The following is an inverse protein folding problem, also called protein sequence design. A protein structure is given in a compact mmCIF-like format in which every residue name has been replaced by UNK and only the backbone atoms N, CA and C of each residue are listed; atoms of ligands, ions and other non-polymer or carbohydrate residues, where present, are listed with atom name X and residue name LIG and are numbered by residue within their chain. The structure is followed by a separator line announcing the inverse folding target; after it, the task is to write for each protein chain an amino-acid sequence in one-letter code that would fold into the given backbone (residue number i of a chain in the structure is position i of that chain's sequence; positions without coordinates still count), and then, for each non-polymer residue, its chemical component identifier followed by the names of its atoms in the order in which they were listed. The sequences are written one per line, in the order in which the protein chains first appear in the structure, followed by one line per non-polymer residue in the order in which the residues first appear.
data_IF_316720796122
#
_entry.id   IF_316720796122
#
_cell.length_a   1.000
_cell.length_b   1.000
_cell.length_c   1.000
_cell.angle_alpha   90.00
_cell.angle_beta   90.00
_cell.angle_gamma   90.00
#
_symmetry.space_group_name_H-M   'P 1'
#
loop_
_entity.id
_entity.type
_entity.pdbx_description
1 polymer ?
#
# COMPACT_ATOMS: atom_id res chain seq x y z
N UNK A 1 -6.38 -86.99 -8.43
CA UNK A 1 -6.37 -85.87 -7.35
C UNK A 1 -7.98 -86.69 -6.73
N UNK A 2 -7.76 -87.25 -5.83
CA UNK A 2 -8.75 -87.89 -4.96
C UNK A 2 -9.78 -87.05 -4.34
N UNK A 3 -11.16 -87.72 -4.85
CA UNK A 3 -12.02 -86.59 -3.98
C UNK A 3 -11.95 -86.08 -2.68
N UNK A 4 -11.43 -87.02 -1.91
CA UNK A 4 -10.91 -86.66 -0.56
C UNK A 4 -9.53 -86.00 -0.17
N UNK A 5 -8.96 -86.11 -0.81
CA UNK A 5 -7.44 -85.20 -0.80
C UNK A 5 -7.38 -83.72 -0.20
N UNK A 6 -8.71 -83.56 0.13
CA UNK A 6 -8.69 -81.67 0.59
C UNK A 6 -9.38 -81.84 1.97
N UNK A 7 -9.22 -82.87 2.20
CA UNK A 7 -9.94 -83.11 3.90
C UNK A 7 -8.78 -82.28 4.96
N UNK A 8 -9.12 -81.90 6.20
CA UNK A 8 -8.64 -81.40 6.91
C UNK A 8 -8.24 -82.29 8.14
N UNK A 9 -7.95 -83.59 7.83
CA UNK A 9 -7.82 -84.63 8.81
C UNK A 9 -6.54 -84.21 9.61
N UNK A 10 -6.58 -83.78 10.95
CA UNK A 10 -5.44 -84.04 11.71
C UNK A 10 -4.19 -84.62 11.38
N UNK A 11 -3.19 -84.17 11.25
CA UNK A 11 -1.85 -85.16 11.15
C UNK A 11 -2.08 -86.34 12.11
N UNK A 12 -2.10 -86.42 13.22
CA UNK A 12 -2.17 -87.51 14.13
C UNK A 12 -3.75 -88.39 13.83
N UNK A 13 -4.06 -88.38 12.96
CA UNK A 13 -5.30 -89.41 12.13
C UNK A 13 -5.20 -89.68 10.70
N UNK A 14 -4.14 -89.42 10.26
CA UNK A 14 -3.66 -89.10 8.98
C UNK A 14 -4.10 -91.03 8.39
N UNK A 15 -4.47 -92.20 9.21
CA UNK A 15 -4.34 -92.80 9.07
C UNK A 15 -6.55 -93.59 8.59
N UNK A 16 -6.55 -92.31 9.28
CA UNK A 16 -8.06 -92.43 8.26
C UNK A 16 -8.43 -92.03 6.79
N UNK A 17 -6.84 -91.24 6.10
CA UNK A 17 -7.54 -91.15 4.80
C UNK A 17 -6.93 -92.34 4.24
N UNK A 18 -5.80 -93.21 4.75
CA UNK A 18 -5.73 -94.35 3.89
C UNK A 18 -6.53 -95.52 3.83
N UNK A 19 -7.40 -95.31 5.53
CA UNK A 19 -8.44 -96.17 5.44
C UNK A 19 -10.04 -95.30 4.27
N UNK A 20 -9.62 -93.94 3.91
CA UNK A 20 -11.23 -93.51 3.62
C UNK A 20 -10.75 -93.92 1.88
N UNK A 21 -9.14 -93.98 1.76
CA UNK A 21 -9.01 -94.32 0.14
C UNK A 21 -9.40 -96.14 -0.14
N UNK A 22 -9.48 -96.84 0.75
CA UNK A 22 -9.60 -98.35 0.81
C UNK A 22 -10.78 -98.10 0.34
N UNK A 23 -11.99 -97.82 0.75
CA UNK A 23 -13.65 -97.58 0.61
C UNK A 23 -13.64 -97.36 -1.20
N UNK A 24 -14.25 -98.14 -2.02
CA UNK A 24 -14.55 -98.15 -3.70
C UNK A 24 -14.91 -96.87 -3.68
N UNK A 25 -14.40 -96.29 -4.27
CA UNK A 25 -15.06 -95.19 -5.33
C UNK A 25 -16.91 -94.95 -5.93
N UNK A 26 -17.48 -96.47 -5.68
CA UNK A 26 -19.02 -96.67 -6.21
C UNK A 26 -19.56 -95.97 -4.79
N UNK A 27 -18.90 -96.05 -3.56
CA UNK A 27 -19.71 -95.37 -2.76
C UNK A 27 -19.97 -94.03 -2.91
N UNK A 28 -18.96 -92.83 -3.78
CA UNK A 28 -19.07 -91.62 -3.98
C UNK A 28 -20.06 -90.96 -5.08
N UNK A 29 -20.69 -91.93 -5.84
CA UNK A 29 -21.57 -91.71 -6.84
C UNK A 29 -22.31 -90.75 -6.13
N UNK A 30 -22.92 -89.85 -6.92
CA UNK A 30 -24.28 -89.34 -6.64
C UNK A 30 -25.45 -89.60 -6.77
N UNK A 31 -25.44 -90.54 -7.38
CA UNK A 31 -26.75 -91.20 -7.52
C UNK A 31 -26.83 -93.02 -6.47
N UNK A 32 -26.63 -93.09 -5.57
CA UNK A 32 -25.78 -94.59 -5.19
C UNK A 32 -27.40 -95.66 -5.33
N UNK A 33 -26.58 -96.98 -5.68
CA UNK A 33 -27.53 -97.78 -5.88
C UNK A 33 -26.92 -99.22 -5.15
N UNK A 34 -27.96 -99.21 -3.98
CA UNK A 34 -27.70 -99.70 -2.63
C UNK A 34 -27.80 -101.63 -3.06
N UNK A 35 -28.79 -101.72 -4.38
CA UNK A 35 -28.64 -103.32 -4.36
C UNK A 35 -27.78 -103.94 -4.47
N UNK A 36 -26.45 -103.55 -5.57
CA UNK A 36 -25.36 -104.53 -6.13
C UNK A 36 -24.93 -104.72 -4.52
N UNK A 37 -24.15 -103.85 -4.18
CA UNK A 37 -23.93 -103.91 -2.54
C UNK A 37 -24.82 -105.31 -1.41
N UNK A 38 -25.74 -104.68 -1.44
CA UNK A 38 -26.51 -105.83 -0.38
C UNK A 38 -26.46 -107.57 -1.20
N UNK A 39 -26.69 -107.34 -2.72
CA UNK A 39 -26.40 -108.31 -2.73
C UNK A 39 -25.39 -109.12 -3.41
N UNK A 40 -23.89 -108.72 -3.11
CA UNK A 40 -22.84 -108.82 -2.52
C UNK A 40 -22.67 -109.63 -1.66
N UNK A 41 -22.88 -108.86 -0.45
CA UNK A 41 -23.12 -109.14 0.69
C UNK A 41 -23.77 -110.45 0.80
N UNK A 42 -25.12 -110.53 0.13
CA UNK A 42 -25.89 -111.65 0.74
C UNK A 42 -25.48 -112.89 -0.35
N UNK A 43 -24.30 -112.97 -1.04
CA UNK A 43 -23.72 -113.94 -2.35
C UNK A 43 -22.53 -114.36 -1.64
N UNK A 44 -21.39 -113.51 -0.99
CA UNK A 44 -20.74 -114.14 0.25
C UNK A 44 -20.40 -115.16 1.09
N UNK A 45 -19.75 -116.01 1.19
CA UNK A 45 -19.62 -117.07 1.73
C UNK A 45 -19.43 -116.81 3.26
N UNK A 46 -18.85 -115.61 3.35
CA UNK A 46 -18.87 -114.85 5.47
C UNK A 46 -19.27 -113.13 4.91
N UNK A 47 -20.82 -113.42 5.41
CA UNK A 47 -21.85 -112.52 5.55
C UNK A 47 -21.99 -111.57 6.49
N UNK A 48 -21.26 -112.40 7.77
CA UNK A 48 -21.04 -111.37 8.74
C UNK A 48 -19.42 -110.76 8.75
N UNK A 49 -18.32 -111.21 8.05
CA UNK A 49 -17.23 -110.45 7.69
C UNK A 49 -17.54 -109.00 6.97
N UNK A 50 -18.39 -109.57 5.98
CA UNK A 50 -18.68 -108.52 4.64
C UNK A 50 -19.58 -107.23 5.49
N UNK A 51 -20.60 -107.69 6.18
CA UNK A 51 -21.45 -106.48 7.05
C UNK A 51 -20.52 -105.79 8.02
N UNK A 52 -19.37 -106.76 8.94
CA UNK A 52 -18.55 -106.68 10.10
C UNK A 52 -17.87 -104.92 9.15
N UNK A 53 -17.15 -105.60 8.04
CA UNK A 53 -16.50 -104.06 7.29
C UNK A 53 -17.16 -103.36 6.70
N UNK A 54 -18.15 -103.35 6.28
CA UNK A 54 -18.88 -102.73 6.26
C UNK A 54 -19.51 -101.20 7.05
N UNK A 55 -19.63 -101.83 8.23
CA UNK A 55 -19.69 -101.29 9.34
C UNK A 55 -18.79 -100.21 10.28
N UNK A 56 -17.06 -101.35 10.13
CA UNK A 56 -15.62 -100.71 10.13
C UNK A 56 -15.91 -99.60 8.90
N UNK A 57 -15.81 -99.21 7.94
CA UNK A 57 -16.24 -98.65 6.89
C UNK A 57 -16.89 -97.29 7.15
N UNK A 58 -17.96 -97.25 7.73
CA UNK A 58 -18.67 -96.26 8.28
C UNK A 58 -18.55 -95.43 8.74
N UNK A 59 -17.89 -96.65 10.31
CA UNK A 59 -17.53 -95.76 11.44
C UNK A 59 -15.97 -94.82 11.66
N UNK A 60 -15.29 -95.19 10.24
CA UNK A 60 -14.27 -94.36 9.80
C UNK A 60 -14.39 -93.30 9.07
N UNK A 61 -15.94 -93.66 8.63
CA UNK A 61 -16.38 -92.14 7.76
C UNK A 61 -17.14 -91.07 8.63
N UNK A 62 -17.69 -91.76 9.59
CA UNK A 62 -18.28 -91.00 10.78
C UNK A 62 -17.52 -89.77 11.31
N UNK A 63 -15.96 -90.93 11.77
CA UNK A 63 -14.63 -89.73 12.74
C UNK A 63 -13.91 -89.02 11.64
N UNK A 64 -14.24 -89.36 10.59
CA UNK A 64 -13.47 -88.18 9.68
C UNK A 64 -14.69 -86.73 9.69
N UNK A 65 -16.04 -87.07 9.31
CA UNK A 65 -17.35 -86.02 9.30
C UNK A 65 -17.17 -85.45 10.57
N UNK A 66 -16.69 -86.05 11.16
CA UNK A 66 -16.86 -85.43 12.86
C UNK A 66 -15.27 -84.64 13.22
N UNK A 67 -14.20 -85.16 12.53
CA UNK A 67 -13.06 -83.79 12.30
C UNK A 67 -12.76 -83.00 11.17
N UNK A 68 -13.73 -83.32 10.75
CA UNK A 68 -13.74 -82.02 9.42
C UNK A 68 -14.61 -80.81 10.15
N UNK A 69 -15.93 -81.56 10.41
CA UNK A 69 -16.75 -80.51 11.40
C UNK A 69 -16.34 -79.95 12.55
N UNK A 70 -15.25 -80.46 13.28
CA UNK A 70 -14.49 -79.72 13.97
C UNK A 70 -13.70 -79.20 13.97
N UNK A 71 -12.79 -79.06 12.80
CA UNK A 71 -11.89 -78.83 12.00
C UNK A 71 -12.62 -77.17 11.93
N UNK A 72 -13.57 -77.27 11.28
CA UNK A 72 -14.07 -76.18 10.52
C UNK A 72 -15.06 -75.21 11.55
N UNK A 73 -15.57 -75.81 12.23
CA UNK A 73 -16.80 -75.16 13.26
C UNK A 73 -16.08 -73.96 13.92
N UNK A 74 -14.62 -73.92 14.52
CA UNK A 74 -13.87 -73.01 15.27
C UNK A 74 -13.97 -71.77 14.22
N UNK A 75 -13.13 -72.15 12.80
CA UNK A 75 -13.12 -71.20 12.33
C UNK A 75 -14.49 -70.48 11.59
N UNK A 76 -15.47 -71.03 11.24
CA UNK A 76 -16.59 -70.81 10.65
C UNK A 76 -17.04 -69.83 12.11
N UNK A 77 -17.68 -69.76 13.56
CA UNK A 77 -17.82 -68.60 13.80
C UNK A 77 -17.07 -67.94 14.24
N UNK A 78 -15.60 -68.17 14.24
CA UNK A 78 -15.24 -66.77 14.06
C UNK A 78 -15.65 -66.59 13.52
N UNK A 79 -15.70 -66.64 12.09
CA UNK A 79 -16.21 -65.71 10.52
C UNK A 79 -17.17 -65.26 10.82
N UNK A 80 -18.09 -65.54 11.18
CA UNK A 80 -19.75 -65.46 11.77
C UNK A 80 -19.14 -63.89 12.47
N UNK A 81 -18.33 -64.24 13.45
CA UNK A 81 -18.25 -62.93 15.20
C UNK A 81 -17.50 -61.79 14.60
N UNK A 82 -16.61 -62.31 13.79
CA UNK A 82 -16.11 -61.00 13.05
C UNK A 82 -16.64 -60.73 11.86
N UNK A 83 -17.66 -60.91 11.26
CA UNK A 83 -18.49 -60.43 10.05
C UNK A 83 -19.62 -59.96 10.89
N UNK A 84 -19.91 -59.82 11.92
CA UNK A 84 -21.12 -58.92 12.76
C UNK A 84 -20.64 -58.17 13.37
N UNK A 85 -19.69 -58.21 14.20
CA UNK A 85 -18.61 -57.12 14.86
C UNK A 85 -18.13 -56.32 13.66
N UNK A 86 -17.73 -56.58 12.43
CA UNK A 86 -17.51 -55.55 11.13
C UNK A 86 -19.18 -54.75 10.95
N UNK A 87 -20.11 -55.54 10.60
CA UNK A 87 -21.24 -54.60 10.37
C UNK A 87 -21.80 -54.03 11.75
N UNK A 88 -21.37 -53.99 13.03
CA UNK A 88 -21.78 -53.11 13.67
C UNK A 88 -20.94 -51.60 13.85
N UNK A 89 -19.62 -51.80 13.82
CA UNK A 89 -18.41 -50.95 13.49
C UNK A 89 -18.81 -50.26 11.79
N UNK A 90 -19.24 -50.53 10.62
CA UNK A 90 -19.58 -50.10 10.23
C UNK A 90 -21.06 -49.18 10.76
N UNK A 91 -22.14 -49.64 11.19
CA UNK A 91 -23.20 -48.99 11.53
C UNK A 91 -22.81 -47.53 12.44
N UNK A 92 -22.10 -48.02 13.51
CA UNK A 92 -21.35 -46.86 14.49
C UNK A 92 -20.80 -46.04 13.31
N UNK A 93 -19.69 -46.46 12.68
CA UNK A 93 -18.99 -45.66 12.10
C UNK A 93 -20.11 -44.66 11.25
N UNK A 94 -21.12 -45.44 10.77
CA UNK A 94 -22.34 -44.60 9.78
C UNK A 94 -23.03 -43.53 10.30
N UNK A 95 -23.48 -43.73 11.81
CA UNK A 95 -23.92 -42.70 12.88
C UNK A 95 -23.08 -42.07 13.05
N UNK A 96 -21.70 -41.91 13.41
CA UNK A 96 -20.76 -41.45 13.67
C UNK A 96 -20.63 -39.88 12.95
N UNK A 97 -20.61 -40.40 11.26
CA UNK A 97 -20.09 -39.78 9.81
C UNK A 97 -21.61 -38.98 9.90
N UNK A 98 -22.92 -39.47 10.00
CA UNK A 98 -24.41 -38.76 10.63
C UNK A 98 -23.92 -37.15 11.14
N UNK A 99 -23.26 -37.73 12.60
CA UNK A 99 -23.50 -37.01 13.36
C UNK A 99 -22.12 -35.24 13.07
N UNK A 100 -21.33 -35.99 12.62
CA UNK A 100 -20.46 -35.25 12.29
C UNK A 100 -20.44 -34.39 11.16
N UNK A 101 -21.49 -34.68 10.30
CA UNK A 101 -22.10 -33.83 9.09
C UNK A 101 -22.72 -32.94 9.74
N UNK A 102 -23.63 -33.17 10.89
CA UNK A 102 -24.63 -31.91 11.33
C UNK A 102 -23.97 -30.86 12.02
N UNK A 103 -22.65 -31.48 13.08
CA UNK A 103 -21.51 -30.54 14.03
C UNK A 103 -21.44 -29.84 12.57
N UNK A 104 -20.58 -30.23 11.55
CA UNK A 104 -19.69 -29.64 10.45
C UNK A 104 -20.74 -28.56 9.98
N UNK A 105 -21.99 -28.92 9.73
CA UNK A 105 -23.37 -27.78 9.04
C UNK A 105 -23.11 -26.52 9.98
N UNK A 106 -23.39 -27.13 11.70
CA UNK A 106 -23.54 -25.91 12.58
C UNK A 106 -22.56 -25.11 12.15
N UNK A 107 -21.26 -25.81 12.81
CA UNK A 107 -20.05 -24.86 12.88
C UNK A 107 -19.87 -23.71 11.79
N UNK A 108 -20.03 -24.58 10.43
CA UNK A 108 -20.47 -23.27 9.21
C UNK A 108 -21.31 -22.56 9.15
N UNK A 109 -22.46 -22.94 9.84
CA UNK A 109 -23.42 -21.99 10.16
C UNK A 109 -22.58 -20.47 10.78
N UNK A 110 -22.23 -20.98 12.23
CA UNK A 110 -21.54 -20.01 13.26
C UNK A 110 -20.36 -19.53 12.57
N UNK A 111 -19.92 -19.65 11.62
CA UNK A 111 -18.38 -19.53 10.81
C UNK A 111 -19.22 -18.25 10.24
N UNK A 112 -20.31 -18.58 8.94
CA UNK A 112 -20.54 -17.61 8.07
C UNK A 112 -21.14 -16.32 8.40
N UNK A 113 -21.89 -16.60 10.03
CA UNK A 113 -22.40 -15.40 10.69
C UNK A 113 -21.67 -14.53 11.21
N UNK A 114 -20.58 -15.31 12.17
CA UNK A 114 -19.43 -14.26 12.24
C UNK A 114 -18.42 -13.63 11.30
N UNK A 115 -18.93 -14.36 10.06
CA UNK A 115 -17.92 -13.57 9.13
C UNK A 115 -18.28 -12.39 8.40
N UNK A 116 -19.90 -11.92 8.62
CA UNK A 116 -20.80 -11.25 8.47
C UNK A 116 -20.82 -10.16 9.03
N UNK A 117 -20.42 -10.39 10.26
CA UNK A 117 -20.66 -9.74 11.67
C UNK A 117 -18.90 -8.94 11.43
N UNK A 118 -17.79 -10.03 10.97
CA UNK A 118 -16.50 -9.05 11.21
C UNK A 118 -15.90 -8.44 9.55
N UNK A 119 -17.27 -8.34 9.13
CA UNK A 119 -16.78 -7.29 7.45
C UNK A 119 -17.71 -6.44 7.84
N UNK A 120 -18.94 -6.18 8.66
CA UNK A 120 -19.78 -4.66 9.09
C UNK A 120 -18.21 -4.41 9.95
N UNK A 121 -17.87 -5.07 11.11
CA UNK A 121 -17.25 -4.22 11.44
C UNK A 121 -16.00 -3.46 11.30
N UNK A 122 -15.22 -4.25 9.67
CA UNK A 122 -14.28 -4.16 8.83
C UNK A 122 -15.14 -2.56 8.51
N UNK A 123 -15.91 -2.51 7.80
CA UNK A 123 -16.36 -1.90 6.99
C UNK A 123 -16.37 -0.21 7.82
N UNK A 124 -17.14 -0.73 9.23
CA UNK A 124 -17.32 0.47 10.11
C UNK A 124 -16.12 1.18 10.46
N UNK A 125 -15.15 -0.17 10.20
CA UNK A 125 -13.51 0.74 10.77
C UNK A 125 -13.04 1.73 9.92
N UNK A 126 -13.09 0.93 8.97
CA UNK A 126 -12.35 2.03 7.63
C UNK A 126 -13.19 3.09 7.44
N UNK A 127 -14.60 3.15 7.52
CA UNK A 127 -15.26 4.66 7.33
C UNK A 127 -15.01 5.29 8.36
N UNK A 128 -14.65 5.09 9.53
CA UNK A 128 -14.17 5.69 11.01
C UNK A 128 -12.80 6.35 10.59
N UNK A 129 -11.83 5.52 10.05
CA UNK A 129 -10.82 6.11 10.10
C UNK A 129 -10.83 6.83 8.93
N UNK A 130 -11.45 6.71 8.23
CA UNK A 130 -11.69 8.03 6.67
C UNK A 130 -12.50 9.56 7.60
N UNK A 131 -13.10 9.07 8.47
CA UNK A 131 -14.11 10.31 9.23
C UNK A 131 -12.99 11.21 9.87
N UNK A 132 -12.18 10.17 10.78
CA UNK A 132 -10.69 10.79 11.75
C UNK A 132 -9.80 11.41 10.89
N UNK A 133 -9.44 11.24 9.35
CA UNK A 133 -8.51 11.43 8.27
C UNK A 133 -9.19 12.84 7.96
N UNK A 134 -10.73 12.96 7.49
CA UNK A 134 -11.37 14.13 7.58
C UNK A 134 -11.42 15.16 8.49
N UNK A 135 -11.40 14.82 10.01
CA UNK A 135 -11.87 15.47 10.91
C UNK A 135 -10.20 16.25 11.25
N UNK A 136 -9.39 15.57 11.06
CA UNK A 136 -8.12 16.25 11.34
C UNK A 136 -7.49 17.10 10.19
N UNK A 137 -8.05 16.87 8.83
CA UNK A 137 -8.24 17.98 7.49
C UNK A 137 -9.10 19.37 8.24
N UNK A 138 -9.62 18.87 8.84
CA UNK A 138 -11.15 20.18 9.24
C UNK A 138 -10.33 20.85 10.20
N UNK A 139 -10.08 20.52 11.10
CA UNK A 139 -9.11 20.96 12.48
C UNK A 139 -7.96 21.37 11.91
N UNK A 140 -6.92 21.09 11.21
CA UNK A 140 -5.63 21.51 10.67
C UNK A 140 -6.10 22.85 9.50
N UNK A 141 -7.16 22.86 8.88
CA UNK A 141 -7.58 24.09 8.30
C UNK A 141 -8.11 25.39 9.23
N UNK A 142 -9.10 24.91 9.93
CA UNK A 142 -9.09 25.75 11.08
C UNK A 142 -8.96 26.63 11.85
N UNK A 143 -7.50 26.01 11.80
CA UNK A 143 -6.30 26.55 12.62
C UNK A 143 -5.45 27.88 11.86
N UNK A 144 -5.58 27.60 10.62
CA UNK A 144 -4.77 27.90 9.59
C UNK A 144 -5.05 29.95 9.61
N UNK A 145 -6.24 30.23 9.84
CA UNK A 145 -6.46 31.80 9.62
C UNK A 145 -5.69 32.23 11.17
N UNK A 146 -5.97 31.90 12.30
CA UNK A 146 -4.87 32.04 13.22
C UNK A 146 -3.69 32.25 13.17
N UNK A 147 -2.90 30.93 12.27
CA UNK A 147 -1.75 30.87 11.83
C UNK A 147 -1.10 32.31 11.14
N UNK A 148 -2.05 32.53 9.81
CA UNK A 148 -1.87 33.54 9.16
C UNK A 148 -1.60 34.83 9.82
N UNK A 149 -2.60 35.05 11.00
CA UNK A 149 -2.56 36.59 11.14
C UNK A 149 -1.47 36.46 12.21
N UNK A 150 -0.48 35.24 13.08
CA UNK A 150 0.58 34.96 13.51
C UNK A 150 1.82 35.77 12.61
N UNK A 151 1.47 35.19 11.38
CA UNK A 151 2.84 35.55 10.53
C UNK A 151 2.47 36.55 9.69
N UNK A 152 1.51 37.37 10.03
CA UNK A 152 1.68 38.88 9.73
C UNK A 152 1.91 39.65 10.92
N UNK A 153 2.01 39.72 11.30
CA UNK A 153 2.54 40.09 12.98
C UNK A 153 3.86 40.11 13.07
N UNK A 154 4.40 38.70 12.76
CA UNK A 154 6.00 38.51 12.66
C UNK A 154 6.71 38.97 11.57
N UNK A 155 5.86 39.90 10.62
CA UNK A 155 6.18 40.34 9.67
C UNK A 155 6.76 39.44 8.34
N UNK A 156 6.26 38.14 8.69
CA UNK A 156 6.51 36.95 7.81
C UNK A 156 5.49 36.88 6.12
N UNK A 157 5.68 37.68 5.78
CA UNK A 157 4.52 38.11 4.76
C UNK A 157 4.40 36.99 3.22
N UNK A 158 5.62 36.30 3.24
CA UNK A 158 6.00 35.23 2.11
C UNK A 158 5.02 33.79 2.40
N UNK A 159 5.67 33.59 3.83
CA UNK A 159 4.85 32.08 4.33
C UNK A 159 3.59 32.82 4.90
N UNK A 160 3.06 33.71 4.56
CA UNK A 160 1.67 34.04 5.23
C UNK A 160 0.79 33.67 4.05
N UNK A 161 1.35 34.35 2.76
CA UNK A 161 0.68 34.46 1.28
C UNK A 161 0.92 32.58 1.05
N UNK A 162 2.04 32.01 1.18
CA UNK A 162 2.06 30.17 0.57
C UNK A 162 1.38 29.86 1.45
N UNK A 163 1.11 29.95 2.81
CA UNK A 163 -0.27 28.84 3.70
C UNK A 163 -1.40 29.48 3.26
N UNK A 164 -1.50 30.97 2.64
CA UNK A 164 -2.84 31.30 2.50
C UNK A 164 -3.41 30.34 1.37
N UNK A 165 -2.73 30.63 -0.07
CA UNK A 165 -2.83 30.18 -1.02
C UNK A 165 -3.25 28.16 -1.09
N UNK A 166 -1.97 28.05 -0.44
CA UNK A 166 -2.21 26.38 -0.16
C UNK A 166 -3.49 25.86 0.58
N UNK A 167 -3.96 26.62 1.58
CA UNK A 167 -5.29 26.44 2.45
C UNK A 167 -6.15 26.31 1.15
N UNK A 168 -6.43 27.78 1.33
CA UNK A 168 -7.86 28.13 -0.31
C UNK A 168 -7.29 26.29 -1.26
N UNK A 169 -6.33 26.37 -1.46
CA UNK A 169 -6.92 24.54 -3.02
C UNK A 169 -6.84 23.84 -1.81
N UNK A 170 -6.52 23.29 -0.53
CA UNK A 170 -7.23 22.36 0.37
C UNK A 170 -8.73 22.49 0.67
N UNK A 171 -9.55 23.71 0.53
CA UNK A 171 -10.91 23.98 0.71
C UNK A 171 -11.44 24.01 -0.44
N UNK A 172 -11.03 23.79 -1.57
CA UNK A 172 -11.65 23.05 -3.00
C UNK A 172 -11.74 21.93 -3.00
N UNK A 173 -10.86 20.73 -2.20
CA UNK A 173 -11.04 19.61 -2.29
C UNK A 173 -12.35 19.21 -1.92
N UNK A 174 -12.81 18.31 -2.96
CA UNK A 174 -14.56 17.38 -2.88
C UNK A 174 -14.85 16.82 -1.54
N UNK A 175 -13.52 16.47 -0.27
CA UNK A 175 -13.97 16.19 1.03
C UNK A 175 -14.28 17.22 1.78
N UNK A 176 -13.58 18.11 1.88
CA UNK A 176 -13.97 19.69 2.48
C UNK A 176 -14.59 20.51 2.11
N UNK A 177 -15.32 20.69 0.29
CA UNK A 177 -16.05 21.66 -0.41
C UNK A 177 -17.19 21.28 0.37
N UNK A 178 -17.22 20.08 0.75
CA UNK A 178 -18.92 19.80 0.59
C UNK A 178 -19.17 20.13 2.74
N UNK A 179 -18.36 21.08 3.24
CA UNK A 179 -18.66 20.88 4.88
C UNK A 179 -18.52 22.34 4.95
N UNK A 180 -20.19 22.83 5.74
CA UNK A 180 -20.43 23.64 5.84
C UNK A 180 -20.32 24.36 7.09
N UNK A 181 -19.75 23.57 7.96
CA UNK A 181 -18.65 24.33 9.07
C UNK A 181 -17.53 25.12 9.00
N UNK A 182 -16.83 24.79 7.77
CA UNK A 182 -15.51 25.41 7.16
C UNK A 182 -16.36 26.50 6.53
N UNK A 183 -17.53 27.23 6.64
CA UNK A 183 -17.80 28.34 5.71
C UNK A 183 -16.95 30.13 6.43
N UNK A 184 -16.97 29.64 7.46
CA UNK A 184 -16.08 30.87 8.30
C UNK A 184 -15.03 31.18 7.85
N UNK A 185 -14.60 29.91 7.98
CA UNK A 185 -13.04 29.80 7.60
C UNK A 185 -12.88 30.56 6.42
N UNK A 186 -13.38 30.04 5.15
CA UNK A 186 -13.97 30.51 3.96
C UNK A 186 -13.48 32.00 3.97
N UNK A 187 -14.59 32.52 5.03
CA UNK A 187 -14.94 33.93 4.78
C UNK A 187 -13.29 35.15 5.29
N UNK A 188 -13.06 34.28 6.45
CA UNK A 188 -11.73 34.42 7.08
C UNK A 188 -10.82 34.51 6.07
N UNK A 189 -10.47 33.65 5.64
CA UNK A 189 -9.50 33.28 4.00
C UNK A 189 -9.65 34.40 3.31
N UNK A 190 -10.84 34.61 2.80
CA UNK A 190 -11.29 35.62 1.41
C UNK A 190 -10.80 36.64 2.50
N UNK A 191 -11.03 37.47 3.53
CA UNK A 191 -10.45 38.68 3.96
C UNK A 191 -9.53 38.44 4.29
N UNK A 192 -8.58 38.04 4.73
CA UNK A 192 -7.04 37.64 5.16
C UNK A 192 -6.37 37.95 3.87
N UNK A 193 -6.64 37.36 2.36
CA UNK A 193 -6.58 37.57 1.17
C UNK A 193 -6.17 39.24 1.00
N UNK A 194 -7.25 40.03 1.61
CA UNK A 194 -7.53 41.51 1.38
C UNK A 194 -6.38 42.29 2.40
N UNK A 195 -6.52 41.54 3.52
CA UNK A 195 -5.15 42.14 4.71
C UNK A 195 -3.85 42.24 4.44
N UNK A 196 -3.59 40.70 3.74
CA UNK A 196 -2.43 40.46 3.22
C UNK A 196 -1.69 41.37 2.22
N UNK A 197 -2.81 41.33 1.22
CA UNK A 197 -2.13 42.73 0.36
C UNK A 197 -2.10 43.52 0.34
N UNK A 198 -2.98 44.28 1.29
CA UNK A 198 -2.40 45.48 1.86
C UNK A 198 -1.65 45.68 2.61
N UNK A 199 -1.12 44.99 3.60
CA UNK A 199 0.07 44.82 4.57
C UNK A 199 1.53 44.48 3.26
N UNK A 200 1.35 43.68 2.79
CA UNK A 200 1.90 43.56 1.37
C UNK A 200 2.53 45.03 0.69
N UNK A 201 1.57 45.48 0.43
CA UNK A 201 1.48 46.89 -0.38
C UNK A 201 2.47 48.01 0.31
N UNK A 202 1.91 48.35 1.35
CA UNK A 202 2.05 49.13 2.53
C UNK A 202 3.84 48.96 2.84
N UNK A 203 3.87 47.81 3.14
CA UNK A 203 5.12 47.36 3.11
C UNK A 203 6.62 47.53 2.21
N UNK A 204 6.31 47.17 1.00
CA UNK A 204 6.63 47.66 -0.67
C UNK A 204 7.06 49.04 -0.41
N UNK A 205 6.09 49.66 -0.42
CA UNK A 205 6.00 51.27 -0.47
C UNK A 205 7.06 52.09 0.53
N UNK A 206 7.50 51.31 1.41
CA UNK A 206 8.01 51.82 2.79
C UNK A 206 8.98 51.52 2.34
N UNK A 207 9.34 49.89 1.68
CA UNK A 207 11.03 49.91 0.97
C UNK A 207 11.28 50.47 0.21
N UNK A 208 10.33 50.96 -1.37
CA UNK A 208 10.47 51.83 -1.91
C UNK A 208 11.31 53.42 -1.83
N UNK A 209 10.48 53.92 -0.46
CA UNK A 209 10.74 54.89 0.06
C UNK A 209 11.94 55.18 0.81
N UNK A 210 13.01 54.06 0.63
CA UNK A 210 13.97 54.05 1.37
C UNK A 210 13.34 54.36 3.23
N UNK A 211 12.22 54.30 3.65
CA UNK A 211 12.01 53.77 5.06
C UNK A 211 11.62 52.38 5.67
N UNK A 212 11.82 51.32 4.74
CA UNK A 212 12.07 50.10 5.48
C UNK A 212 13.11 49.47 5.97
N UNK A 213 13.07 48.60 6.89
CA UNK A 213 14.07 47.98 7.91
C UNK A 213 14.97 47.37 6.45
N UNK A 214 14.75 46.89 5.22
CA UNK A 214 15.42 46.21 4.68
C UNK A 214 16.00 47.14 3.77
N UNK A 215 15.37 48.45 2.98
CA UNK A 215 15.94 49.34 2.27
C UNK A 215 17.78 49.88 2.17
N UNK A 216 17.87 50.05 1.38
CA UNK A 216 19.30 50.16 0.61
C UNK A 216 20.13 51.40 1.94
N UNK A 217 18.86 52.35 2.42
CA UNK A 217 19.73 53.25 2.92
C UNK A 217 19.86 52.41 4.79
N UNK A 218 18.68 51.81 5.33
CA UNK A 218 19.04 51.18 6.52
C UNK A 218 20.23 50.23 6.43
N UNK A 219 21.07 49.58 5.34
CA UNK A 219 22.10 48.78 5.02
C UNK A 219 23.10 49.51 5.60
N UNK A 220 22.43 50.78 5.02
CA UNK A 220 24.44 51.69 4.79
C UNK A 220 24.58 52.08 6.42
N UNK A 221 23.12 51.63 7.18
CA UNK A 221 23.83 52.09 8.89
C UNK A 221 24.37 51.06 9.66
N UNK A 222 23.96 49.87 9.01
CA UNK A 222 24.94 48.84 10.03
C UNK A 222 26.39 48.51 9.44
N UNK A 223 26.94 49.16 8.29
CA UNK A 223 28.14 49.05 7.55
C UNK A 223 29.27 50.29 8.67
N UNK A 224 29.10 51.26 9.37
CA UNK A 224 29.69 52.34 9.33
C UNK A 224 29.74 52.42 11.23
N UNK A 225 29.46 51.46 12.12
CA UNK A 225 30.19 51.43 13.48
C UNK A 225 30.91 50.91 14.03
N UNK A 226 32.10 50.18 13.06
CA UNK A 226 32.75 49.63 13.49
C UNK A 226 34.37 50.47 12.78
N UNK A 227 34.91 51.83 13.11
CA UNK A 227 35.91 52.47 13.64
C UNK A 227 35.99 53.71 14.57
N UNK A 228 36.31 54.30 15.32
CA UNK A 228 35.95 54.87 16.03
C UNK A 228 37.83 56.40 15.16
N UNK A 229 37.64 57.34 15.70
CA UNK A 229 38.42 58.84 14.74
C UNK A 229 39.91 59.05 14.93
N UNK A 230 40.60 59.49 14.63
CA UNK A 230 41.49 60.42 14.75
C UNK A 230 42.16 61.61 13.31
N UNK A 231 41.49 62.36 13.30
CA UNK A 231 42.17 63.58 13.16
C UNK A 231 43.38 63.60 11.33
N UNK A 232 42.85 63.90 10.58
CA UNK A 232 43.85 65.47 9.96
C UNK A 232 43.08 65.78 9.13
N UNK A 233 43.03 67.16 8.71
CA UNK A 233 42.06 67.95 7.68
C UNK A 233 43.14 67.88 5.93
N UNK A 234 42.18 68.48 5.47
CA UNK A 234 41.93 69.62 4.26
C UNK A 234 40.69 69.86 3.68
N UNK A 235 39.90 70.56 3.49
CA UNK A 235 39.42 71.29 2.32
C UNK A 235 39.19 71.03 0.91
N UNK A 236 38.24 71.84 0.98
CA UNK A 236 37.26 71.99 -1.08
C UNK A 236 36.27 70.96 -1.59
N UNK A 237 35.27 71.80 -1.86
CA UNK A 237 34.39 72.84 -2.40
C UNK A 237 33.12 73.11 -2.13
N UNK A 238 32.00 73.95 -2.30
CA UNK A 238 30.72 74.55 -2.73
C UNK A 238 30.17 73.93 -4.23
N UNK A 239 29.45 73.80 -4.44
CA UNK A 239 28.61 74.10 -5.26
C UNK A 239 27.56 73.29 -5.83
N UNK A 240 25.74 73.57 -5.46
CA UNK A 240 25.24 73.84 -6.29
C UNK A 240 25.06 73.84 -7.70
N UNK A 241 23.63 73.11 -7.63
CA UNK A 241 22.65 73.20 -9.13
C UNK A 241 23.49 73.94 -10.64
N UNK A 242 22.65 73.18 -11.07
CA UNK A 242 21.71 73.07 -12.50
C UNK A 242 20.79 72.12 -13.62
N UNK A 243 19.98 72.18 -13.68
CA UNK A 243 18.64 72.20 -14.63
C UNK A 243 18.94 72.55 -15.98
N UNK A 244 19.29 71.77 -17.25
CA UNK A 244 18.23 72.21 -18.29
C UNK A 244 17.18 71.41 -19.31
N UNK A 245 16.38 72.18 -18.68
CA UNK A 245 15.34 71.19 -20.34
C UNK A 245 15.74 72.50 -21.78
N UNK A 246 15.57 72.10 -22.56
CA UNK A 246 15.41 73.08 -24.19
C UNK A 246 14.72 72.27 -24.89
N UNK A 247 13.44 72.89 -25.33
CA UNK A 247 12.43 72.73 -26.71
C UNK A 247 12.68 73.72 -27.44
N UNK A 248 12.64 73.02 -28.58
CA UNK A 248 12.39 74.26 -30.06
C UNK A 248 11.98 73.01 -31.28
N UNK A 249 10.91 72.13 -31.73
CA UNK A 249 9.86 73.17 -32.81
C UNK A 249 9.90 73.26 -34.02
N UNK A 250 9.79 72.17 -34.82
CA UNK A 250 9.07 72.34 -35.78
C UNK A 250 9.65 73.05 -37.31
N UNK A 251 10.11 72.18 -38.11
CA UNK A 251 9.34 72.50 -39.59
C UNK A 251 9.05 71.22 -40.48
N UNK A 252 8.14 71.54 -41.49
CA UNK A 252 7.57 70.47 -42.40
C UNK A 252 8.48 70.22 -43.67
N UNK A 253 7.90 68.86 -43.75
CA UNK A 253 8.16 68.74 -45.87
C UNK A 253 7.68 67.26 -46.41
N UNK A 254 7.25 67.40 -47.11
CA UNK A 254 6.49 66.06 -47.31
C UNK A 254 7.26 65.69 -48.88
N UNK A 255 7.72 64.59 -49.00
CA UNK A 255 7.50 63.44 -50.40
C UNK A 255 8.12 62.34 -50.52
N UNK A 256 7.69 61.38 -50.71
CA UNK A 256 7.51 60.25 -51.65
C UNK A 256 9.10 59.82 -52.10
N UNK A 257 9.38 58.42 -51.84
CA UNK A 257 9.32 57.20 -53.42
C UNK A 257 9.70 55.60 -52.29
N UNK A 258 8.90 54.76 -53.25
CA UNK A 258 9.13 53.54 -53.24
C UNK A 258 10.04 52.73 -52.66
N UNK A 259 9.17 51.28 -52.52
CA UNK A 259 8.79 50.06 -53.25
C UNK A 259 8.37 48.75 -52.31
N UNK A 260 7.59 48.23 -53.02
CA UNK A 260 6.71 46.91 -52.36
C UNK A 260 7.61 46.16 -52.26
N UNK A 261 7.64 44.90 -51.13
CA UNK A 261 7.20 43.32 -51.89
C UNK A 261 6.95 42.61 -50.73
N UNK A 262 5.54 42.56 -50.04
CA UNK A 262 4.77 41.00 -50.31
C UNK A 262 5.16 39.65 -49.61
N UNK A 263 4.25 39.14 -49.21
CA UNK A 263 3.32 39.11 -48.93
C UNK A 263 3.20 38.31 -47.52
N UNK A 264 1.77 37.89 -46.79
CA UNK A 264 1.01 37.35 -46.13
C UNK A 264 0.87 35.95 -46.36
N UNK A 265 0.09 35.28 -45.73
CA UNK A 265 -0.80 34.44 -44.41
C UNK A 265 -0.99 33.04 -44.38
N UNK A 266 -1.11 32.61 -43.32
CA UNK A 266 -1.94 31.08 -42.79
C UNK A 266 -2.99 30.68 -43.48
N UNK A 267 -3.55 29.41 -42.94
CA UNK A 267 -3.74 28.90 -41.65
C UNK A 267 -3.63 27.13 -41.32
N UNK A 268 -3.71 26.73 -40.18
CA UNK A 268 -4.42 25.18 -40.22
C UNK A 268 -4.18 24.21 -40.92
N UNK A 269 -3.98 22.80 -40.52
CA UNK A 269 -5.45 22.07 -39.47
C UNK A 269 -4.92 20.65 -39.04
N UNK A 270 -5.28 19.89 -37.91
CA UNK A 270 -5.75 18.75 -37.65
C UNK A 270 -4.80 17.43 -37.85
N UNK A 271 -4.96 16.54 -36.56
CA UNK A 271 -5.40 15.03 -36.53
C UNK A 271 -4.05 14.07 -36.59
N UNK A 272 -4.19 12.91 -36.01
CA UNK A 272 -3.46 11.49 -36.67
C UNK A 272 -3.22 11.28 -35.01
N UNK A 273 -3.78 9.77 -34.28
CA UNK A 273 -3.16 9.27 -33.35
C UNK A 273 -2.51 7.74 -33.78
N UNK A 274 -2.71 6.84 -32.42
CA UNK A 274 -2.49 5.41 -32.83
C UNK A 274 -0.87 4.68 -32.69
N UNK A 275 -0.65 3.94 -32.01
CA UNK A 275 -1.49 2.60 -31.06
C UNK A 275 0.14 1.98 -30.32
N UNK A 276 -0.31 1.48 -29.37
CA UNK A 276 0.90 0.28 -28.60
C UNK A 276 2.12 -0.34 -28.97
N UNK A 277 2.91 -1.14 -28.48
CA UNK A 277 3.37 -2.33 -28.03
C UNK A 277 3.38 -2.56 -26.47
N UNK A 278 3.03 -3.84 -25.87
CA UNK A 278 3.64 -4.53 -24.76
C UNK A 278 4.80 -5.33 -25.36
N UNK A 279 6.01 -5.33 -24.32
CA UNK A 279 6.52 -6.87 -24.07
C UNK A 279 7.01 -6.98 -22.72
N UNK A 280 6.90 -8.02 -21.85
CA UNK A 280 7.28 -8.54 -21.12
C UNK A 280 8.98 -8.73 -20.69
N UNK A 281 9.84 -8.83 -19.62
CA UNK A 281 10.45 -9.98 -18.50
C UNK A 281 10.56 -9.75 -17.46
N UNK A 282 10.49 -10.73 -16.41
CA UNK A 282 10.97 -11.00 -15.19
C UNK A 282 12.23 -11.14 -14.96
N UNK A 283 12.81 -11.01 -14.11
CA UNK A 283 14.34 -11.62 -13.39
C UNK A 283 14.98 -11.30 -11.97
N UNK A 284 14.73 -11.51 -10.76
CA UNK A 284 15.21 -11.73 -9.89
C UNK A 284 16.37 -10.40 -8.98
N UNK A 285 16.05 -10.26 -7.81
CA UNK A 285 16.13 -10.63 -6.35
C UNK A 285 17.58 -10.08 -5.78
N UNK A 286 17.40 -10.16 -4.14
CA UNK A 286 18.65 -9.45 -3.37
C UNK A 286 18.34 -8.51 -2.80
N UNK A 287 18.32 -7.86 -1.61
CA UNK A 287 18.58 -7.68 -0.39
C UNK A 287 19.50 -6.79 0.08
N UNK A 288 19.57 -5.92 1.08
CA UNK A 288 18.76 -5.97 2.43
C UNK A 288 18.77 -4.52 2.91
N UNK A 289 18.17 -4.87 3.87
CA UNK A 289 18.08 -3.58 5.19
C UNK A 289 18.57 -3.82 6.16
N UNK A 290 19.38 -3.25 7.06
CA UNK A 290 19.05 -1.72 7.60
C UNK A 290 20.56 -0.99 8.25
N UNK A 291 20.28 -0.32 9.18
CA UNK A 291 20.82 0.19 10.42
C UNK A 291 22.07 -0.18 10.72
N UNK A 292 22.69 0.90 11.59
CA UNK A 292 23.63 0.80 12.31
C UNK A 292 24.48 2.23 12.97
N UNK A 293 24.39 2.79 13.50
CA UNK A 293 25.04 4.50 13.97
C UNK A 293 25.60 3.49 15.30
N UNK A 294 27.07 3.78 15.59
CA UNK A 294 27.76 4.53 16.76
C UNK A 294 29.12 4.37 16.78
N UNK A 295 29.83 5.76 16.67
CA UNK A 295 30.76 5.92 17.40
C UNK A 295 32.36 4.47 17.74
N UNK A 296 33.19 5.14 17.79
CA UNK A 296 33.84 6.07 18.58
C UNK A 296 35.87 5.99 18.28
N UNK A 297 36.19 7.78 17.90
CA UNK A 297 37.82 7.68 18.46
C UNK A 297 38.82 7.09 17.99
N UNK A 298 39.72 8.25 17.66
CA UNK A 298 40.98 7.75 17.15
C UNK A 298 41.37 9.11 16.78
N UNK A 299 42.06 9.91 17.50
CA UNK A 299 43.32 10.90 17.39
C UNK A 299 44.47 10.86 15.98
N UNK A 300 45.09 11.38 15.69
CA UNK A 300 45.98 11.88 15.32
C UNK A 300 45.92 12.86 13.89
N UNK A 301 47.11 14.02 14.40
CA UNK A 301 46.93 15.01 13.13
C UNK A 301 48.00 14.82 11.93
N UNK A 302 48.06 16.01 10.70
CA UNK A 302 48.77 16.06 9.93
C UNK A 302 48.47 17.22 9.48
N UNK A 303 49.24 18.46 9.05
CA UNK A 303 49.39 19.79 8.91
C UNK A 303 49.19 19.63 7.01
N UNK A 304 48.43 20.00 6.52
CA UNK A 304 47.92 20.72 5.08
C UNK A 304 47.25 22.08 5.10
N UNK A 305 48.07 22.83 4.93
CA UNK A 305 47.88 23.84 4.24
C UNK A 305 46.77 24.43 2.81
N UNK A 306 45.58 24.46 2.61
CA UNK A 306 44.91 24.80 1.91
C UNK A 306 43.26 25.07 1.87
N UNK A 307 43.30 26.98 2.13
CA UNK A 307 42.24 27.54 2.01
C UNK A 307 41.00 26.97 2.00
N UNK A 308 40.15 27.00 3.70
CA UNK A 308 39.15 27.31 3.88
C UNK A 308 38.00 28.47 3.15
N UNK A 309 37.99 28.52 2.27
CA UNK A 309 36.54 29.01 2.01
C UNK A 309 35.54 28.40 3.18
N UNK A 310 35.00 29.01 4.08
CA UNK A 310 34.35 28.80 4.90
C UNK A 310 32.89 29.28 4.17
N UNK A 311 32.16 29.01 3.37
CA UNK A 311 30.53 29.09 2.91
C UNK A 311 30.02 28.14 4.39
N UNK A 312 29.91 29.39 5.18
CA UNK A 312 28.94 30.46 6.48
C UNK A 312 27.90 29.81 5.90
N UNK A 313 26.96 28.29 6.80
CA UNK A 313 25.46 28.79 5.84
C UNK A 313 24.84 29.57 5.43
N UNK A 314 24.38 30.48 4.61
CA UNK A 314 23.61 31.59 4.34
C UNK A 314 22.35 31.30 5.78
N UNK A 315 22.70 32.15 6.39
CA UNK A 315 21.17 32.45 7.44
C UNK A 315 20.08 33.07 6.05
N UNK A 316 18.90 31.94 6.33
CA UNK A 316 17.85 32.60 5.60
C UNK A 316 17.69 33.80 6.27
N UNK A 317 17.10 35.24 5.67
CA UNK A 317 16.90 35.94 6.02
C UNK A 317 15.58 35.75 7.24
N UNK A 318 15.27 36.43 7.67
CA UNK A 318 14.07 36.29 9.04
C UNK A 318 12.90 36.00 8.27
N UNK A 319 12.53 37.30 7.44
CA UNK A 319 11.86 37.44 6.52
C UNK A 319 11.42 36.35 5.77
N UNK A 320 12.08 35.22 5.70
CA UNK A 320 12.02 33.70 5.39
C UNK A 320 11.95 32.67 6.03
N UNK A 321 11.86 32.74 7.51
CA UNK A 321 12.15 31.58 8.19
C UNK A 321 11.08 30.65 8.11
N UNK A 322 9.89 30.89 7.91
CA UNK A 322 8.82 29.90 8.04
C UNK A 322 8.37 29.77 6.72
N UNK A 323 8.64 29.52 5.64
CA UNK A 323 8.71 29.48 4.26
C UNK A 323 8.49 28.51 3.99
N UNK A 324 7.68 27.98 2.86
CA UNK A 324 8.31 26.20 2.46
C UNK A 324 8.70 26.35 1.14
N UNK A 325 9.34 25.42 1.30
CA UNK A 325 10.74 25.09 0.43
C UNK A 325 9.61 25.47 -0.74
N UNK A 326 10.39 26.50 -2.35
CA UNK A 326 9.57 26.21 -3.21
C UNK A 326 11.11 26.31 -4.06
N UNK A 327 10.62 26.47 -5.51
CA UNK A 327 11.65 26.90 -6.93
C UNK A 327 11.65 28.63 -6.50
N UNK A 328 11.15 29.41 -6.05
CA UNK A 328 11.43 30.66 -5.80
C UNK A 328 12.61 30.56 -4.23
N UNK A 329 12.26 30.05 -3.65
CA UNK A 329 13.28 30.66 -2.56
C UNK A 329 14.74 29.89 -2.85
N UNK A 330 14.32 28.58 -3.47
CA UNK A 330 16.04 27.96 -4.26
C UNK A 330 17.15 29.29 -5.41
N UNK A 331 15.82 29.94 -5.82
CA UNK A 331 16.84 30.60 -6.54
C UNK A 331 16.93 32.27 -6.11
N UNK A 332 16.46 32.59 -5.09
CA UNK A 332 16.73 33.53 -3.83
C UNK A 332 17.81 33.21 -3.49
N UNK A 333 17.91 32.01 -2.49
CA UNK A 333 18.97 31.70 -2.20
C UNK A 333 20.43 31.44 -2.65
N UNK A 334 19.83 31.00 -4.34
CA UNK A 334 21.54 31.19 -5.14
C UNK A 334 21.92 32.36 -5.29
N UNK A 335 20.91 33.31 -5.52
CA UNK A 335 21.03 34.54 -6.16
C UNK A 335 22.20 35.51 -5.06
N UNK A 336 22.96 36.16 -5.80
CA UNK A 336 24.40 36.98 -5.04
C UNK A 336 23.77 38.23 -4.75
N UNK A 337 21.98 38.69 -5.48
CA UNK A 337 21.76 39.91 -4.97
C UNK A 337 21.75 40.29 -3.85
N UNK A 338 21.86 41.49 -3.53
CA UNK A 338 21.99 42.68 -2.10
C UNK A 338 20.54 42.56 -1.41
N UNK A 339 19.99 42.35 -0.26
CA UNK A 339 19.42 41.61 0.94
C UNK A 339 18.04 42.84 0.52
N UNK A 340 18.21 44.01 0.20
CA UNK A 340 16.94 44.58 -0.28
C UNK A 340 16.84 44.19 -1.72
N UNK A 341 17.49 44.19 -2.77
CA UNK A 341 16.72 43.53 -3.97
C UNK A 341 15.89 42.05 -3.85
N UNK A 342 16.57 41.47 -2.90
CA UNK A 342 15.74 39.98 -2.89
C UNK A 342 14.22 40.37 -2.27
N UNK A 343 14.96 41.16 -0.83
CA UNK A 343 13.56 41.36 0.03
C UNK A 343 12.48 41.87 -1.40
N UNK A 344 12.48 42.69 -2.00
CA UNK A 344 11.95 43.65 -3.08
C UNK A 344 10.94 42.19 -4.30
N UNK A 345 12.13 41.56 -4.62
CA UNK A 345 12.01 40.18 -5.17
C UNK A 345 10.39 39.19 -4.99
N UNK A 346 10.43 39.29 -3.55
CA UNK A 346 9.81 38.55 -2.54
C UNK A 346 8.20 38.98 -2.63
N UNK A 347 8.52 40.54 -2.19
CA UNK A 347 7.38 41.45 -2.19
C UNK A 347 6.31 41.19 -3.23
N UNK A 348 6.79 41.52 -4.53
CA UNK A 348 6.41 41.69 -6.10
C UNK A 348 6.03 39.82 -5.90
N UNK A 349 6.93 38.91 -5.79
CA UNK A 349 6.46 37.41 -5.93
C UNK A 349 4.84 37.55 -4.45
N UNK A 350 5.07 38.02 -3.97
CA UNK A 350 3.94 37.73 -2.97
C UNK A 350 2.62 37.81 -3.68
N UNK A 351 2.93 39.65 -4.41
CA UNK A 351 1.75 40.34 -5.16
C UNK A 351 1.17 39.22 -5.98
N UNK A 352 2.14 38.51 -6.69
CA UNK A 352 1.91 37.60 -7.98
C UNK A 352 1.09 35.92 -7.53
N UNK A 353 1.40 35.54 -6.42
CA UNK A 353 0.74 34.63 -5.90
C UNK A 353 -0.64 34.84 -5.10
N UNK A 354 -0.92 35.94 -4.52
CA UNK A 354 -2.12 36.90 -4.10
C UNK A 354 -2.83 37.02 -5.78
N UNK A 355 -2.50 37.41 -6.76
CA UNK A 355 -3.01 37.37 -8.01
C UNK A 355 -3.42 38.96 -7.76
N UNK A 356 -2.63 39.96 -7.37
CA UNK A 356 -3.00 41.44 -7.32
C UNK A 356 -1.94 42.35 -8.04
N UNK A 357 -1.19 42.12 -8.46
CA UNK A 357 -0.21 42.55 -9.39
C UNK A 357 0.04 43.91 -9.67
N UNK A 358 -1.35 43.60 -10.80
CA UNK A 358 -2.15 44.81 -11.73
C UNK A 358 -2.39 46.27 -10.92
N UNK A 359 -3.31 45.73 -9.27
CA UNK A 359 -3.86 46.60 -8.64
C UNK A 359 -2.77 47.05 -7.82
N UNK A 360 -1.30 46.57 -7.52
CA UNK A 360 -0.44 46.81 -6.96
C UNK A 360 -0.33 48.25 -7.68
N UNK A 361 0.19 47.35 -9.06
CA UNK A 361 1.32 48.58 -9.56
C UNK A 361 0.33 49.77 -10.05
N UNK A 362 -1.14 49.76 -10.28
CA UNK A 362 -1.75 50.91 -10.36
C UNK A 362 -1.68 51.94 -8.98
N UNK A 363 -1.79 50.98 -8.10
CA UNK A 363 -1.75 52.15 -7.09
C UNK A 363 -0.25 52.78 -6.58
N UNK A 364 0.60 52.33 -6.67
CA UNK A 364 1.72 52.77 -7.08
C UNK A 364 2.38 54.06 -7.61
N UNK A 365 1.50 53.72 -8.91
CA UNK A 365 1.45 54.69 -10.17
C UNK A 365 0.98 55.92 -9.49
N UNK A 366 -0.45 55.72 -9.03
CA UNK A 366 -1.17 57.01 -8.19
C UNK A 366 -0.85 57.59 -7.36
N UNK A 367 0.79 56.96 -6.50
CA UNK A 367 1.62 57.63 -5.40
C UNK A 367 2.66 58.19 -5.97
N UNK A 368 3.22 57.44 -7.06
CA UNK A 368 4.42 57.80 -7.85
C UNK A 368 3.82 59.44 -8.73
N UNK A 369 2.85 59.29 -9.36
CA UNK A 369 2.16 60.50 -10.45
C UNK A 369 0.81 60.99 -10.19
N UNK A 370 1.02 61.87 -8.15
CA UNK A 370 -0.43 62.17 -8.06
C UNK A 370 -0.62 63.55 -8.84
N UNK A 371 0.08 63.94 -10.20
CA UNK A 371 -0.25 65.34 -10.27
C UNK A 371 -0.55 65.48 -11.50
N UNK A 372 -1.68 64.09 -12.10
CA UNK A 372 -1.78 64.01 -13.60
C UNK A 372 -3.02 64.14 -13.75
N UNK A 373 -3.67 64.24 -13.14
CA UNK A 373 -5.63 64.29 -13.31
C UNK A 373 -6.47 65.40 -11.79
N UNK A 374 -6.11 66.90 -12.29
CA UNK A 374 -7.02 67.92 -11.83
C UNK A 374 -7.56 69.13 -13.08
#
# INVERSE_FOLDING_TARGET
MGIFDGLPVSSGKAYLREELTRIDESWATGRFDSLPHVVHILTSKDREGEVESLKEQSDVVEEVVNEVVHAYHSGFNKAIQNYSQILRLFGESTESIAVLKVDLAEAKKHLSTRNKQLHQLWYRSVTLRHIISLLDQIEGIAKVPARIEKLIADKQFYAAVQLHVQSTLMLEREGLQTVGALQDVRSELTKSRGVLFYKVLEDLHVHLYNKGEYSSAASSIHERDDEVPTTTAVVLSVNNSQSLSRRTRLLKGDNQFGFQTDGSCRPSSVDGGFSFDNHDKEGALEDAASDGNMSSVGVNGGNGNLKDAKTLPRQTPIWLLNSTPDEFLETIKKSDAPLHVRYLQTMVECLCMLGKVAAAGAIIWFVIFPTYFS
#
